data_IF_790339288038
#
_entry.id   IF_790339288038
#
_cell.length_a   1.000
_cell.length_b   1.000
_cell.length_c   1.000
_cell.angle_alpha   90.00
_cell.angle_beta   90.00
_cell.angle_gamma   90.00
#
_symmetry.space_group_name_H-M   'P 1'
#
loop_
_entity.id
_entity.type
_entity.pdbx_description
1 polymer ?
#
# COMPACT_ATOMS: atom_id res chain seq x y z
N UNK A 1 13.57 5.85 15.09
CA UNK A 1 11.94 5.51 14.33
C UNK A 1 11.87 4.56 12.96
N UNK A 2 11.36 3.81 13.05
CA UNK A 2 10.91 2.67 12.13
C UNK A 2 11.53 2.53 10.52
N UNK A 3 10.64 3.83 10.00
CA UNK A 3 10.59 4.00 8.76
C UNK A 3 8.93 3.61 8.32
N UNK A 4 8.24 3.69 7.17
CA UNK A 4 7.16 3.50 6.31
C UNK A 4 6.98 1.46 6.26
N UNK A 5 6.10 1.35 7.09
CA UNK A 5 5.71 -0.16 7.15
C UNK A 5 4.88 -0.53 5.77
N UNK A 6 5.06 -1.19 4.80
CA UNK A 6 3.90 -1.54 3.71
C UNK A 6 4.27 -2.41 3.24
N UNK A 7 3.43 -3.59 3.63
CA UNK A 7 3.87 -5.20 2.74
C UNK A 7 2.50 -5.60 2.31
N UNK A 8 2.43 -6.44 1.58
CA UNK A 8 1.32 -6.72 1.04
C UNK A 8 1.68 -8.46 1.07
N UNK A 9 0.75 -9.45 0.89
CA UNK A 9 1.03 -11.12 0.47
C UNK A 9 -0.01 -11.61 0.05
N UNK A 10 -0.22 -12.26 -0.81
CA UNK A 10 -1.64 -12.90 -1.12
C UNK A 10 -0.98 -14.58 -1.26
N UNK A 11 -1.62 -15.15 -0.39
CA UNK A 11 -1.88 -16.64 -0.56
C UNK A 11 -3.14 -17.20 -1.64
N UNK A 12 -2.30 -18.19 -2.32
CA UNK A 12 -3.53 -19.37 -3.20
C UNK A 12 -3.23 -20.29 -2.98
N UNK A 13 -3.82 -21.47 -3.78
CA UNK A 13 -3.94 -22.94 -3.81
C UNK A 13 -2.49 -23.25 -4.59
N UNK A 14 -2.33 -22.15 -5.02
CA UNK A 14 -0.22 -22.59 -6.01
C UNK A 14 0.73 -22.15 -5.56
N UNK A 15 0.68 -21.89 -4.38
CA UNK A 15 1.40 -20.49 -3.33
C UNK A 15 1.69 -19.32 -2.93
N UNK A 16 2.40 -18.69 -2.92
CA UNK A 16 2.21 -17.40 -2.36
C UNK A 16 3.14 -16.33 -2.85
N UNK A 17 3.07 -14.80 -3.50
CA UNK A 17 3.51 -13.87 -3.68
C UNK A 17 3.37 -13.00 -2.31
N UNK A 18 4.53 -12.20 -1.42
CA UNK A 18 4.68 -11.00 -0.76
C UNK A 18 5.74 -9.92 -1.79
N UNK A 19 5.13 -8.78 -0.99
CA UNK A 19 6.22 -8.07 -1.16
C UNK A 19 6.87 -6.82 -0.19
N UNK A 20 7.86 -6.87 -0.25
CA UNK A 20 8.08 -5.97 1.24
C UNK A 20 8.37 -4.74 1.53
N UNK A 21 9.26 -4.16 2.05
CA UNK A 21 9.33 -2.91 2.56
C UNK A 21 10.48 -2.15 1.21
N UNK A 22 10.02 -1.07 1.05
CA UNK A 22 11.34 -0.54 -0.29
C UNK A 22 12.46 0.01 0.89
N UNK A 23 13.55 -0.23 0.56
CA UNK A 23 14.97 -0.09 1.19
C UNK A 23 15.85 0.98 0.56
N UNK A 24 16.23 2.38 0.84
CA UNK A 24 17.49 3.05 0.26
C UNK A 24 18.59 2.17 -0.19
N UNK A 25 18.84 1.21 0.02
CA UNK A 25 19.99 0.22 -0.49
C UNK A 25 19.86 -1.07 0.31
N UNK A 26 20.26 -1.75 -0.66
CA UNK A 26 20.34 -3.62 -0.01
C UNK A 26 21.91 -3.69 0.68
N UNK A 27 22.36 -2.95 1.44
CA UNK A 27 23.67 -3.19 2.58
C UNK A 27 23.60 -3.90 3.25
N UNK A 28 24.09 -4.77 3.72
CA UNK A 28 23.94 -5.48 5.32
C UNK A 28 25.11 -5.61 5.71
N UNK A 29 26.07 -4.89 6.87
CA UNK A 29 27.16 -4.97 7.63
C UNK A 29 27.01 -5.92 8.92
N UNK A 30 27.86 -6.73 8.43
CA UNK A 30 27.86 -7.82 9.69
C UNK A 30 29.31 -7.73 10.32
N UNK A 31 28.89 -7.65 11.94
CA UNK A 31 30.05 -7.48 12.95
C UNK A 31 29.50 -8.51 13.99
N UNK A 32 30.80 -8.43 14.89
CA UNK A 32 30.81 -9.19 16.17
C UNK A 32 29.13 -9.11 16.96
N UNK A 33 28.39 -7.53 16.62
CA UNK A 33 27.65 -7.39 17.67
C UNK A 33 26.09 -7.43 16.73
N UNK A 34 26.71 -8.38 15.22
CA UNK A 34 25.12 -8.76 14.86
C UNK A 34 25.34 -7.95 13.37
N UNK A 35 24.12 -8.82 12.50
CA UNK A 35 23.89 -8.12 10.82
C UNK A 35 22.96 -6.83 11.23
N UNK A 36 23.83 -5.75 10.35
CA UNK A 36 22.50 -4.81 10.29
C UNK A 36 22.43 -4.42 8.91
N UNK A 37 20.95 -4.39 8.72
CA UNK A 37 20.80 -3.75 7.19
C UNK A 37 20.18 -2.33 7.30
N UNK A 38 19.37 -1.73 6.18
CA UNK A 38 18.72 -0.74 5.97
C UNK A 38 17.28 -0.69 6.63
N UNK A 39 17.34 0.57 7.17
CA UNK A 39 15.23 0.45 7.25
C UNK A 39 14.53 0.82 6.04
N UNK A 40 13.17 0.77 6.13
CA UNK A 40 12.35 1.20 5.04
C UNK A 40 12.32 2.39 4.83
N UNK A 41 12.30 3.37 3.81
CA UNK A 41 11.72 4.57 3.52
C UNK A 41 11.16 5.17 4.48
N UNK A 42 11.49 6.55 4.56
CA UNK A 42 11.30 7.32 5.77
C UNK A 42 10.53 8.04 5.64
N UNK A 43 10.52 8.83 4.15
CA UNK A 43 9.59 9.94 3.73
C UNK A 43 8.48 9.52 2.58
N UNK A 44 7.50 10.76 2.72
CA UNK A 44 6.71 9.79 1.65
C UNK A 44 6.84 10.11 0.57
N UNK A 45 7.90 11.37 0.57
CA UNK A 45 8.13 11.85 -0.91
C UNK A 45 8.82 10.70 -1.68
N UNK A 46 9.79 10.36 -1.08
CA UNK A 46 10.76 9.38 -0.85
C UNK A 46 10.17 7.81 -1.25
N UNK A 47 9.45 7.25 -0.26
CA UNK A 47 8.77 6.17 -0.94
C UNK A 47 7.49 6.05 -1.85
N UNK A 48 6.88 7.37 -2.46
CA UNK A 48 5.62 7.00 -2.97
C UNK A 48 6.14 8.26 -4.38
N UNK A 49 7.07 8.86 -5.07
CA UNK A 49 7.66 9.52 -5.71
C UNK A 49 7.67 8.58 -6.93
N UNK A 50 7.48 7.75 -7.23
CA UNK A 50 7.25 6.70 -8.29
C UNK A 50 6.09 6.52 -8.74
N UNK A 51 5.24 6.25 -7.58
CA UNK A 51 3.41 6.03 -7.83
C UNK A 51 3.17 7.43 -7.76
N UNK A 52 3.29 8.26 -7.93
CA UNK A 52 2.71 9.53 -8.12
C UNK A 52 2.91 10.07 -9.52
N UNK A 53 4.38 10.01 -10.20
CA UNK A 53 4.68 10.20 -11.14
C UNK A 53 3.96 9.17 -11.81
N UNK A 54 3.62 7.93 -11.90
CA UNK A 54 2.70 6.80 -12.45
C UNK A 54 1.27 7.47 -12.80
N UNK A 55 0.37 8.08 -11.41
CA UNK A 55 -0.39 8.05 -11.39
C UNK A 55 -0.60 9.63 -12.32
N UNK A 56 -0.23 10.95 -12.25
CA UNK A 56 -0.09 11.47 -13.26
C UNK A 56 -0.32 11.15 -14.85
N UNK A 57 1.11 10.24 -15.08
CA UNK A 57 0.82 9.88 -16.19
C UNK A 57 -0.52 9.39 -16.79
N UNK A 58 -0.77 8.34 -15.97
CA UNK A 58 -2.29 7.43 -16.21
C UNK A 58 -2.80 8.64 -16.11
N UNK A 59 -2.89 9.74 -15.70
CA UNK A 59 -4.42 10.49 -15.59
C UNK A 59 -4.13 11.48 -17.12
N UNK A 60 -2.95 12.02 -17.01
CA UNK A 60 -2.80 12.40 -18.49
C UNK A 60 -3.26 11.51 -19.53
N UNK A 61 -3.03 10.26 -19.79
CA UNK A 61 -2.83 9.11 -20.95
C UNK A 61 -4.52 9.24 -20.68
N UNK A 62 -5.18 8.68 -20.09
CA UNK A 62 -6.67 9.31 -20.23
C UNK A 62 -7.20 10.34 -20.65
N UNK A 63 -7.46 11.27 -20.40
CA UNK A 63 -7.55 12.81 -20.99
C UNK A 63 -6.74 13.05 -22.47
N UNK A 64 -5.84 12.72 -22.94
CA UNK A 64 -5.08 12.72 -23.98
C UNK A 64 -5.65 12.39 -24.79
N UNK A 65 -6.11 11.01 -24.71
CA UNK A 65 -6.81 9.84 -25.56
C UNK A 65 -7.69 9.15 -25.44
N UNK A 66 -8.49 9.93 -24.81
CA UNK A 66 -10.28 9.65 -24.17
C UNK A 66 -10.24 8.12 -23.94
N UNK A 67 -9.54 7.84 -22.68
CA UNK A 67 -9.57 6.45 -22.51
C UNK A 67 -10.44 6.20 -20.69
N UNK A 68 -11.09 5.23 -20.42
CA UNK A 68 -11.52 5.47 -18.95
C UNK A 68 -10.33 5.54 -18.16
N UNK A 69 -10.54 6.44 -16.63
CA UNK A 69 -9.63 6.39 -15.80
C UNK A 69 -9.62 4.77 -15.24
N UNK A 70 -7.88 4.89 -15.02
CA UNK A 70 -7.65 3.16 -14.25
C UNK A 70 -8.42 3.39 -12.76
N UNK A 71 -8.56 4.66 -12.29
CA UNK A 71 -9.53 4.23 -10.80
C UNK A 71 -10.32 5.28 -11.26
N UNK A 72 -11.52 4.89 -10.61
CA UNK A 72 -13.04 5.85 -10.89
C UNK A 72 -13.63 5.98 -9.87
N UNK A 73 -14.51 6.68 -9.75
CA UNK A 73 -15.47 6.81 -8.37
C UNK A 73 -15.83 5.43 -7.59
N UNK A 74 -16.38 4.27 -8.03
CA UNK A 74 -16.51 3.50 -7.26
C UNK A 74 -15.50 2.84 -6.38
N UNK A 75 -13.86 2.87 -7.19
CA UNK A 75 -12.80 2.43 -6.80
C UNK A 75 -12.20 3.60 -5.32
N UNK A 76 -13.26 5.09 -4.53
CA UNK A 76 -13.08 5.91 -4.16
C UNK A 76 -14.11 5.66 -3.15
N UNK A 77 -15.35 4.71 -3.32
CA UNK A 77 -16.66 4.90 -2.71
C UNK A 77 -16.73 3.44 -2.00
N UNK A 78 -15.92 2.30 -2.31
CA UNK A 78 -15.67 1.21 -1.81
C UNK A 78 -14.93 1.41 -0.60
N UNK A 79 -13.75 1.61 -0.41
CA UNK A 79 -12.29 2.03 0.08
C UNK A 79 -13.42 2.38 1.70
N UNK A 80 -13.73 3.86 1.53
CA UNK A 80 -15.22 4.08 2.32
C UNK A 80 -16.37 3.63 2.90
N UNK A 81 -16.96 2.88 2.22
CA UNK A 81 -17.53 1.83 2.63
C UNK A 81 -17.11 0.43 3.98
N UNK A 82 -16.06 0.32 3.84
CA UNK A 82 -14.99 -0.49 4.22
C UNK A 82 -14.48 0.07 5.51
N UNK A 83 -13.89 1.13 5.25
CA UNK A 83 -13.40 2.27 6.32
C UNK A 83 -14.51 2.02 7.62
N UNK A 84 -16.11 2.67 6.86
CA UNK A 84 -17.08 2.77 7.97
C UNK A 84 -17.55 1.35 8.70
N UNK A 85 -17.24 0.25 8.14
CA UNK A 85 -17.72 -0.96 8.36
C UNK A 85 -16.81 -1.46 9.65
N UNK A 86 -15.64 -1.36 9.36
CA UNK A 86 -14.19 -1.55 10.31
C UNK A 86 -14.16 -0.73 11.72
N UNK A 87 -14.90 1.12 11.60
CA UNK A 87 -15.21 1.76 12.69
C UNK A 87 -16.20 1.47 13.34
N UNK A 88 -17.28 1.02 12.69
CA UNK A 88 -18.02 0.02 13.92
C UNK A 88 -17.91 -0.87 13.79
N UNK A 89 -17.03 -1.57 13.46
CA UNK A 89 -16.88 -3.03 14.17
C UNK A 89 -15.91 -2.96 15.44
N UNK A 90 -15.00 -2.00 15.30
CA UNK A 90 -14.12 -1.51 16.66
C UNK A 90 -15.01 -1.11 17.28
N UNK A 91 -15.79 -0.06 17.50
CA UNK A 91 -16.61 0.54 18.78
C UNK A 91 -17.32 -0.43 19.00
N UNK A 92 -17.70 -1.59 18.55
CA UNK A 92 -18.68 -2.68 19.10
C UNK A 92 -17.51 -3.80 19.52
N UNK A 93 -16.26 -3.77 19.82
CA UNK A 93 -15.40 -4.90 20.36
C UNK A 93 -14.84 -5.78 19.43
N UNK A 94 -14.93 -5.59 18.15
CA UNK A 94 -14.66 -6.33 16.98
C UNK A 94 -15.43 -7.44 16.66
N UNK A 95 -16.88 -6.82 16.59
CA UNK A 95 -18.11 -7.38 16.25
C UNK A 95 -17.93 -7.47 14.44
N UNK A 96 -18.27 -8.66 13.72
CA UNK A 96 -18.59 -8.41 12.25
C UNK A 96 -19.74 -7.71 12.02
N UNK A 97 -19.38 -6.58 10.73
CA UNK A 97 -20.01 -5.84 10.28
C UNK A 97 -19.95 -6.28 8.69
N UNK A 98 -21.14 -6.18 8.16
CA UNK A 98 -21.34 -6.27 6.81
C UNK A 98 -21.67 -4.97 5.91
N UNK A 99 -20.88 -4.62 4.71
CA UNK A 99 -20.17 -3.70 4.00
C UNK A 99 -21.42 -3.46 3.66
N UNK A 100 -22.20 -2.18 3.96
CA UNK A 100 -23.26 -1.52 3.32
C UNK A 100 -23.13 -1.80 1.93
N UNK A 101 -24.57 -2.00 0.92
CA UNK A 101 -24.07 -1.92 -0.51
C UNK A 101 -24.27 -0.25 -0.92
#
# INVERSE_FOLDING_TARGET
VYGYDQRVEVFGSKGMASDGNDLLNTATIMTVDGAHSEKPLWFFLERYNQAFIEQVKYFVDSVVNDKPVVVGAIDGLRPVLMAKAATESCQQGGAFIKIAD
#
